data_IF_482723317581
#
_entry.id   IF_482723317581
#
_cell.length_a   1.000
_cell.length_b   1.000
_cell.length_c   1.000
_cell.angle_alpha   90.00
_cell.angle_beta   90.00
_cell.angle_gamma   90.00
#
_symmetry.space_group_name_H-M   'P 1'
#
loop_
_entity.id
_entity.type
_entity.pdbx_description
1 polymer ?
#
# COMPACT_ATOMS: atom_id res chain seq x y z
N UNK A 1 8.32 9.60 9.91
CA UNK A 1 7.93 9.06 10.21
C UNK A 1 7.24 10.32 11.46
N UNK A 2 5.88 10.35 12.14
CA UNK A 2 5.47 11.14 12.84
C UNK A 2 6.01 11.07 14.62
N UNK A 3 6.41 12.37 15.03
CA UNK A 3 6.80 12.36 15.98
C UNK A 3 6.40 13.55 16.92
N UNK A 4 5.52 14.01 16.24
CA UNK A 4 4.48 14.98 17.25
C UNK A 4 3.48 14.35 17.99
N UNK A 5 3.99 15.10 19.28
CA UNK A 5 3.18 14.08 19.86
C UNK A 5 1.50 14.59 20.22
N UNK A 6 0.93 15.92 19.53
CA UNK A 6 -0.41 15.97 19.57
C UNK A 6 -1.15 15.04 18.63
N UNK A 7 0.00 14.86 17.72
CA UNK A 7 -1.31 13.60 16.99
C UNK A 7 -0.93 12.47 17.42
N UNK A 8 0.34 12.49 17.93
CA UNK A 8 -0.62 10.66 19.28
C UNK A 8 -1.25 10.70 20.08
N UNK A 9 -1.51 11.85 20.71
CA UNK A 9 -2.85 12.01 21.44
C UNK A 9 -4.13 12.45 21.07
N UNK A 10 -4.45 12.72 19.88
CA UNK A 10 -5.29 13.05 19.11
C UNK A 10 -6.03 12.24 18.46
N UNK A 11 -4.82 11.33 17.72
CA UNK A 11 -5.48 10.43 16.60
C UNK A 11 -5.06 8.67 17.21
N UNK A 12 -4.18 8.57 18.01
CA UNK A 12 -3.74 7.71 18.64
C UNK A 12 -4.62 6.84 19.82
N UNK A 13 -5.72 7.65 20.34
CA UNK A 13 -6.22 7.50 21.22
C UNK A 13 -5.69 8.06 22.58
N UNK A 14 -5.14 9.13 22.48
CA UNK A 14 -3.99 9.11 23.43
C UNK A 14 -2.66 7.98 23.92
N UNK A 15 -1.96 7.79 22.84
CA UNK A 15 -1.07 6.89 22.46
C UNK A 15 -1.23 5.42 23.08
N UNK A 16 -2.01 4.78 23.15
CA UNK A 16 -2.77 3.84 23.52
C UNK A 16 -3.11 3.02 22.47
N UNK A 17 -3.48 4.11 21.07
CA UNK A 17 -3.66 2.76 19.35
C UNK A 17 -2.60 3.41 18.58
N UNK A 18 -2.42 2.79 17.51
CA UNK A 18 -1.45 2.72 16.79
C UNK A 18 -1.21 3.61 14.89
N UNK A 19 0.13 3.77 14.13
CA UNK A 19 -0.15 4.61 13.16
C UNK A 19 -0.09 3.49 12.32
N UNK A 20 -0.40 3.40 10.87
CA UNK A 20 0.23 2.80 9.71
C UNK A 20 0.71 3.26 8.47
N UNK A 21 1.69 2.79 8.32
CA UNK A 21 2.59 3.59 6.91
C UNK A 21 2.44 2.57 5.57
N UNK A 22 1.60 3.34 4.81
CA UNK A 22 1.65 3.26 3.63
C UNK A 22 2.80 3.29 2.76
N UNK A 23 2.90 2.41 1.56
CA UNK A 23 2.94 2.58 0.32
C UNK A 23 2.34 3.60 -0.50
N UNK A 24 2.91 4.78 -1.06
CA UNK A 24 1.66 5.09 -2.04
C UNK A 24 1.88 4.49 -3.29
N UNK A 25 2.60 4.48 -3.98
CA UNK A 25 2.83 3.25 -5.12
C UNK A 25 1.88 2.13 -4.85
N UNK A 26 1.96 1.54 -3.74
CA UNK A 26 0.74 0.16 -4.27
C UNK A 26 -0.47 0.53 -3.40
N UNK A 27 -0.46 1.54 -3.05
CA UNK A 27 -2.19 2.11 -2.98
C UNK A 27 -2.95 2.31 -3.94
N UNK A 28 -2.30 2.82 -4.88
CA UNK A 28 -3.03 2.86 -6.16
C UNK A 28 -3.23 1.54 -7.25
N UNK A 29 -2.15 0.74 -6.80
CA UNK A 29 -2.11 -0.22 -8.19
C UNK A 29 -3.45 -1.10 -8.47
N UNK A 30 -4.32 -1.42 -7.43
CA UNK A 30 -5.22 -2.07 -7.53
C UNK A 30 -6.52 -1.17 -8.16
N UNK A 31 -6.94 0.16 -7.45
CA UNK A 31 -7.40 1.31 -7.50
C UNK A 31 -7.06 2.36 -7.90
N UNK A 32 -7.53 3.70 -8.74
CA UNK A 32 -7.05 4.82 -9.15
C UNK A 32 -7.76 5.78 -7.82
N UNK A 33 -6.34 6.36 -7.39
CA UNK A 33 -6.97 7.12 -6.37
C UNK A 33 -6.93 8.87 -7.36
N UNK A 34 -8.17 9.17 -7.10
CA UNK A 34 -8.98 10.65 -7.94
C UNK A 34 -8.34 12.06 -8.12
N UNK A 35 -7.54 11.97 -6.27
CA UNK A 35 -6.51 13.02 -6.41
C UNK A 35 -5.97 12.64 -4.41
N UNK A 36 -4.77 13.13 -4.97
CA UNK A 36 -3.74 13.13 -3.93
C UNK A 36 -3.19 14.67 -3.75
N UNK A 37 -3.09 15.48 -2.68
CA UNK A 37 -2.48 16.57 -2.13
C UNK A 37 -2.12 16.53 -1.01
N UNK A 38 -0.91 17.47 0.24
CA UNK A 38 -0.67 18.29 0.84
C UNK A 38 -1.93 19.24 0.73
N UNK A 39 -2.23 19.34 1.90
CA UNK A 39 -3.37 20.71 2.75
C UNK A 39 -2.47 22.16 3.05
N UNK A 40 -3.31 23.04 1.70
CA UNK A 40 -3.09 24.22 1.96
C UNK A 40 -3.55 25.14 2.93
N UNK A 41 -2.81 25.55 3.77
CA UNK A 41 -3.22 25.57 5.33
C UNK A 41 -3.70 27.69 5.06
N UNK A 42 -4.78 28.20 5.58
CA UNK A 42 -5.31 29.58 5.90
C UNK A 42 -6.09 29.82 6.66
N UNK A 43 -5.85 31.30 7.33
CA UNK A 43 -6.64 31.85 8.03
C UNK A 43 -7.95 32.07 7.59
N UNK A 44 -8.09 32.15 6.24
CA UNK A 44 -9.61 32.48 5.34
C UNK A 44 -10.02 31.37 4.79
N UNK A 45 -11.45 30.92 4.49
CA UNK A 45 -11.86 29.96 3.21
C UNK A 45 -11.40 29.94 2.39
N UNK A 46 -11.12 29.54 1.54
CA UNK A 46 -10.91 29.23 0.04
C UNK A 46 -12.21 29.80 -0.93
N UNK A 47 -12.49 30.67 -1.69
CA UNK A 47 -13.35 30.92 -2.32
C UNK A 47 -13.64 29.99 -3.28
N UNK A 48 -14.35 29.29 -3.91
CA UNK A 48 -15.37 28.37 -4.84
C UNK A 48 -15.86 29.35 -6.25
N UNK A 49 -14.92 29.78 -6.92
CA UNK A 49 -15.53 30.61 -7.92
C UNK A 49 -15.94 29.45 -8.81
N UNK A 50 -17.28 29.69 -9.74
CA UNK A 50 -18.03 28.94 -10.65
C UNK A 50 -16.62 28.00 -12.03
N UNK A 51 -16.13 29.01 -12.44
CA UNK A 51 -14.69 28.95 -13.34
C UNK A 51 -13.90 27.22 -12.81
N UNK A 52 -13.67 26.87 -11.80
CA UNK A 52 -13.35 26.05 -11.10
C UNK A 52 -14.46 24.23 -11.28
N UNK A 53 -15.54 24.46 -11.63
CA UNK A 53 -16.60 23.90 -11.90
C UNK A 53 -16.91 23.00 -13.05
N UNK A 54 -17.21 24.02 -13.59
CA UNK A 54 -17.20 24.34 -15.31
C UNK A 54 -16.42 23.38 -16.15
N UNK A 55 -14.80 23.24 -15.55
CA UNK A 55 -13.90 23.02 -16.78
C UNK A 55 -14.04 21.12 -16.87
N UNK A 56 -13.63 20.15 -18.22
CA UNK A 56 -13.92 18.96 -17.98
C UNK A 56 -12.28 18.45 -18.25
N UNK A 57 -12.32 17.48 -17.51
CA UNK A 57 -10.83 16.79 -17.60
C UNK A 57 -10.46 16.40 -16.40
N UNK A 58 -9.47 15.25 -16.24
CA UNK A 58 -8.54 14.40 -14.84
C UNK A 58 -8.33 16.35 -13.89
N UNK A 59 -7.66 17.11 -14.47
CA UNK A 59 -6.96 17.93 -14.08
C UNK A 59 -7.88 19.00 -13.57
N UNK A 60 -8.97 18.71 -13.89
CA UNK A 60 -10.37 19.68 -13.15
C UNK A 60 -10.65 19.56 -11.82
N UNK A 61 -10.97 17.86 -11.63
CA UNK A 61 -11.72 17.12 -10.58
C UNK A 61 -11.02 17.55 -9.68
N UNK A 62 -9.29 17.60 -9.78
CA UNK A 62 -8.43 17.28 -8.99
C UNK A 62 -8.78 18.63 -8.52
N UNK A 63 -8.50 19.24 -9.06
CA UNK A 63 -8.46 21.35 -8.90
C UNK A 63 -9.89 21.47 -8.03
N UNK A 64 -10.83 20.86 -8.67
CA UNK A 64 -12.35 20.97 -7.67
C UNK A 64 -12.53 20.44 -6.12
N UNK A 65 -11.92 18.92 -6.31
CA UNK A 65 -11.32 18.55 -4.86
C UNK A 65 -10.33 19.18 -4.40
N UNK A 66 -9.29 19.35 -4.25
CA UNK A 66 -8.42 20.46 -3.85
C UNK A 66 -8.87 22.07 -3.38
N UNK A 67 -9.65 22.30 -4.40
CA UNK A 67 -10.18 23.76 -3.68
C UNK A 67 -11.55 23.33 -2.62
N UNK A 68 -11.93 22.20 -1.99
CA UNK A 68 -13.17 22.11 -1.72
C UNK A 68 -12.51 21.50 -0.42
N UNK A 69 -11.82 20.69 -0.25
CA UNK A 69 -11.57 19.48 0.17
C UNK A 69 -10.11 19.64 0.57
N UNK A 70 -9.00 20.97 0.09
CA UNK A 70 -7.65 20.93 0.14
C UNK A 70 -6.95 22.14 0.88
N UNK A 71 -8.09 22.84 1.74
CA UNK A 71 -7.81 23.98 2.85
C UNK A 71 -7.95 22.99 4.04
N UNK A 72 -7.35 23.67 4.91
CA UNK A 72 -7.77 23.56 6.33
C UNK A 72 -7.07 25.06 7.28
N UNK A 73 -7.94 25.36 8.73
CA UNK A 73 -7.34 26.26 8.91
C UNK A 73 -5.82 26.31 9.93
N UNK A 74 -5.12 27.70 9.67
CA UNK A 74 -3.37 27.47 9.77
C UNK A 74 -3.04 26.99 11.27
N UNK A 75 -3.98 27.02 12.16
CA UNK A 75 -3.82 26.59 13.44
C UNK A 75 -3.57 24.94 13.43
N UNK A 76 -3.86 24.45 12.23
CA UNK A 76 -3.57 22.83 12.37
C UNK A 76 -2.12 22.78 11.45
N UNK A 77 -1.65 23.44 11.41
CA UNK A 77 -0.24 23.37 10.33
C UNK A 77 1.05 22.48 10.38
N UNK A 78 0.39 22.16 11.87
CA UNK A 78 1.71 21.17 12.53
C UNK A 78 1.37 19.55 12.14
N UNK A 79 0.10 19.66 11.63
CA UNK A 79 -0.25 18.45 11.35
C UNK A 79 0.34 18.04 10.07
N UNK A 80 0.96 18.79 8.73
CA UNK A 80 0.93 18.17 7.97
C UNK A 80 0.14 17.63 6.92
N UNK A 81 -0.41 17.62 6.98
CA UNK A 81 -1.78 16.70 6.63
C UNK A 81 -1.95 16.68 4.68
N UNK A 82 -1.70 14.93 4.89
CA UNK A 82 -1.82 14.66 3.36
C UNK A 82 -3.22 14.14 2.83
N UNK A 83 -4.04 14.50 2.07
CA UNK A 83 -5.46 14.06 1.80
C UNK A 83 -5.61 13.13 0.54
N UNK A 84 -6.19 11.96 0.40
CA UNK A 84 -6.10 10.98 -0.70
C UNK A 84 -7.84 10.95 -0.76
N UNK A 85 -7.98 11.48 -1.98
CA UNK A 85 -9.32 11.13 -2.79
C UNK A 85 -9.84 10.36 -3.22
N UNK A 86 -10.65 9.42 -3.16
CA UNK A 86 -10.92 8.14 -3.68
C UNK A 86 -11.95 8.17 -4.45
N UNK A 87 -12.52 7.96 -5.62
CA UNK A 87 -13.93 7.22 -6.47
C UNK A 87 -14.41 6.20 -6.65
N UNK A 88 -15.35 5.39 -7.07
CA UNK A 88 -16.70 5.80 -5.83
C UNK A 88 -16.45 5.75 -4.59
N UNK A 89 -17.03 6.88 -3.83
CA UNK A 89 -17.47 6.24 -2.09
C UNK A 89 -17.50 4.90 -1.90
N UNK A 90 -16.82 4.51 -0.33
CA UNK A 90 -17.23 3.51 0.41
C UNK A 90 -15.83 3.29 0.31
N UNK A 91 -15.93 1.06 0.43
CA UNK A 91 -14.66 0.59 0.56
C UNK A 91 -13.69 0.99 -0.31
N UNK A 92 -12.57 1.26 0.56
CA UNK A 92 -11.29 1.28 -0.41
C UNK A 92 -10.55 -0.10 -0.46
N UNK A 93 -10.65 -0.49 -1.82
CA UNK A 93 -9.37 -2.21 -1.45
C UNK A 93 -8.93 -1.58 -2.40
N UNK A 94 -7.17 -2.27 -1.50
CA UNK A 94 -5.67 -1.44 -1.71
C UNK A 94 -5.25 -2.79 -1.83
N UNK A 95 -4.01 -2.87 -2.45
CA UNK A 95 -2.71 -4.25 -2.17
C UNK A 95 -2.54 -4.48 -1.09
N UNK A 96 -2.32 -5.05 -0.04
CA UNK A 96 -2.30 -5.53 1.34
C UNK A 96 -0.37 -5.37 1.49
N UNK A 97 0.32 -5.48 0.97
CA UNK A 97 1.64 -4.74 0.61
C UNK A 97 1.62 -3.40 0.31
N UNK A 98 0.94 -1.99 0.47
CA UNK A 98 0.82 -1.24 0.22
C UNK A 98 1.24 -0.91 2.01
N UNK A 99 0.65 -1.97 3.12
CA UNK A 99 1.03 -1.54 4.58
C UNK A 99 2.43 -1.61 4.33
N UNK A 100 3.26 -1.04 4.76
CA UNK A 100 5.15 -1.37 4.87
C UNK A 100 5.24 -1.47 6.86
N UNK A 101 4.46 -0.87 7.49
CA UNK A 101 4.84 -0.62 8.96
C UNK A 101 4.20 -0.20 9.75
N UNK A 102 3.79 -0.67 11.07
CA UNK A 102 2.85 -0.22 11.97
C UNK A 102 3.85 0.29 12.89
N UNK A 103 3.41 1.32 13.80
CA UNK A 103 3.83 1.85 14.73
C UNK A 103 3.18 1.94 15.92
N UNK A 104 2.59 1.21 16.79
CA UNK A 104 2.35 1.12 18.30
C UNK A 104 2.82 2.13 18.99
N UNK A 105 1.70 3.02 19.33
CA UNK A 105 1.56 3.95 20.45
C UNK A 105 2.03 3.88 21.51
N UNK A 106 3.23 4.75 22.87
CA UNK A 106 3.63 4.60 23.89
C UNK A 106 3.11 3.51 24.98
N UNK A 107 1.37 4.22 24.74
CA UNK A 107 0.69 3.14 25.98
C UNK A 107 -0.16 1.71 25.27
N UNK A 108 0.09 1.62 24.18
CA UNK A 108 -0.34 0.46 23.57
C UNK A 108 -0.38 -0.63 24.29
N UNK A 109 -0.90 -1.52 24.90
CA UNK A 109 -1.37 -2.80 25.84
C UNK A 109 -0.56 -3.97 24.77
N UNK A 110 0.88 -4.46 25.29
CA UNK A 110 1.09 -5.23 24.82
C UNK A 110 0.70 -6.85 23.83
N UNK A 111 0.34 -7.12 24.83
CA UNK A 111 -0.52 -8.37 24.99
C UNK A 111 -1.73 -8.50 25.47
N UNK A 112 -2.53 -9.18 25.85
CA UNK A 112 -4.05 -9.34 25.93
C UNK A 112 -4.53 -9.65 27.52
N UNK A 113 -2.72 -10.27 28.19
CA UNK A 113 -2.79 -10.12 29.58
C UNK A 113 -3.26 -8.15 30.14
N UNK A 114 -2.59 -7.24 29.32
CA UNK A 114 -1.94 -6.02 29.56
C UNK A 114 -3.77 -5.24 29.37
N UNK A 115 -4.33 -5.92 28.80
CA UNK A 115 -5.65 -5.39 28.85
C UNK A 115 -7.07 -5.25 29.43
N UNK A 116 -7.59 -4.70 30.01
CA UNK A 116 -8.72 -4.06 31.02
C UNK A 116 -9.03 -5.31 31.26
N UNK A 117 -9.71 -5.25 33.14
CA UNK A 117 -10.66 -6.16 33.19
C UNK A 117 -11.86 -6.49 32.29
N UNK A 118 -12.45 -7.96 31.80
CA UNK A 118 -13.72 -7.17 30.79
C UNK A 118 -13.56 -6.99 29.35
N UNK A 119 -12.01 -6.57 28.86
CA UNK A 119 -12.41 -6.07 28.08
C UNK A 119 -13.10 -6.97 26.50
N UNK A 120 -13.09 -8.29 26.64
CA UNK A 120 -13.91 -9.33 25.70
C UNK A 120 -15.23 -9.02 26.22
N UNK A 121 -16.53 -8.77 27.13
CA UNK A 121 -17.28 -8.51 27.34
C UNK A 121 -17.69 -7.21 26.61
N UNK A 122 -17.28 -6.26 26.86
CA UNK A 122 -17.10 -4.82 26.25
C UNK A 122 -17.87 -5.24 24.50
N UNK A 123 -18.53 -3.95 23.44
CA UNK A 123 -18.72 -4.25 22.45
C UNK A 123 -17.79 -3.71 21.81
N UNK A 124 -17.67 -3.76 20.19
CA UNK A 124 -16.09 -3.92 19.23
C UNK A 124 -16.04 -2.11 19.46
N UNK A 125 -16.97 -0.98 19.91
CA UNK A 125 -16.41 -0.19 20.00
C UNK A 125 -16.08 0.21 20.93
N UNK A 126 -16.07 -0.34 22.11
CA UNK A 126 -15.55 0.44 23.56
C UNK A 126 -14.47 -0.97 23.65
N UNK A 127 -13.93 -1.91 22.87
CA UNK A 127 -12.86 -2.99 22.91
C UNK A 127 -11.66 -2.18 22.57
N UNK A 128 -10.60 -2.51 23.73
CA UNK A 128 -9.00 -1.85 23.00
C UNK A 128 -8.40 -3.35 22.40
N UNK A 129 -7.61 -2.81 21.81
CA UNK A 129 -6.69 -4.30 21.01
C UNK A 129 -5.17 -4.06 22.07
N UNK A 130 -4.55 -5.45 21.77
CA UNK A 130 -3.17 -5.18 22.15
C UNK A 130 -2.48 -5.40 20.87
N UNK A 131 -0.70 -4.56 21.09
CA UNK A 131 0.10 -5.23 19.81
C UNK A 131 0.00 -6.35 19.44
N UNK A 132 0.04 -7.03 20.48
CA UNK A 132 -0.30 -8.50 19.44
C UNK A 132 -1.29 -9.36 18.66
N UNK A 133 -2.42 -8.55 19.29
CA UNK A 133 -3.70 -8.87 17.86
C UNK A 133 -3.53 -8.17 16.77
N UNK A 134 -2.49 -7.12 17.16
CA UNK A 134 -2.52 -6.45 15.17
C UNK A 134 -1.68 -7.03 14.56
N UNK A 135 0.05 -7.59 15.59
CA UNK A 135 0.47 -8.26 14.69
C UNK A 135 0.03 -9.94 14.21
N UNK A 136 -0.94 -10.49 14.61
CA UNK A 136 -1.60 -11.57 14.16
C UNK A 136 -2.51 -11.81 13.15
N UNK A 137 -3.19 -10.45 13.08
CA UNK A 137 -3.96 -10.36 12.42
C UNK A 137 -3.51 -10.10 11.15
N UNK A 138 -2.20 -9.09 11.14
CA UNK A 138 -1.40 -8.91 9.88
C UNK A 138 0.08 -9.91 9.68
N UNK A 139 -0.01 -10.94 10.39
CA UNK A 139 1.12 -12.04 10.11
C UNK A 139 0.97 -12.37 8.39
N UNK A 140 2.36 -13.03 8.29
CA UNK A 140 2.73 -13.58 7.06
C UNK A 140 2.98 -12.03 5.94
N UNK A 141 2.12 -10.73 6.20
CA UNK A 141 2.32 -9.58 5.31
C UNK A 141 3.90 -9.19 4.70
N UNK A 142 4.73 -9.39 5.53
CA UNK A 142 6.45 -8.75 5.90
C UNK A 142 5.94 -7.38 6.15
N UNK A 143 5.04 -7.08 7.21
CA UNK A 143 5.26 -5.45 7.55
C UNK A 143 6.22 -5.51 8.73
N UNK A 144 6.82 -4.77 9.02
CA UNK A 144 7.55 -4.21 10.09
C UNK A 144 6.93 -3.37 11.20
N UNK A 145 7.51 -3.95 12.71
CA UNK A 145 6.76 -3.54 13.72
C UNK A 145 7.67 -2.21 14.51
N UNK A 146 6.92 -1.28 14.66
CA UNK A 146 7.47 0.03 16.02
C UNK A 146 7.16 0.45 16.84
N UNK A 147 7.62 0.37 18.02
CA UNK A 147 7.67 1.10 18.90
C UNK A 147 7.55 2.04 19.49
N UNK A 148 6.62 3.53 19.38
CA UNK A 148 6.85 4.68 19.80
C UNK A 148 7.54 5.01 21.10
N UNK A 149 8.43 5.90 21.80
CA UNK A 149 8.93 6.13 22.93
C UNK A 149 9.44 7.24 23.62
N UNK A 150 9.00 7.80 24.85
CA UNK A 150 9.47 9.35 24.69
C UNK A 150 10.98 9.14 25.40
N UNK A 151 11.50 10.30 24.77
CA UNK A 151 12.89 10.53 25.27
C UNK A 151 12.86 10.73 26.48
N UNK A 152 13.98 10.94 27.60
CA UNK A 152 14.47 10.88 28.58
C UNK A 152 14.48 12.28 28.65
N UNK A 153 14.15 12.93 29.81
CA UNK A 153 14.10 14.60 30.02
C UNK A 153 13.70 15.25 28.74
N UNK A 154 12.59 14.91 28.21
CA UNK A 154 12.08 15.68 26.15
C UNK A 154 11.18 15.14 26.41
N UNK A 155 10.46 16.24 25.52
CA UNK A 155 8.55 16.10 25.05
C UNK A 155 8.77 15.29 23.90
N UNK A 156 9.88 14.92 23.02
CA UNK A 156 10.14 14.47 21.99
C UNK A 156 9.90 12.31 21.96
N UNK A 157 9.74 12.15 20.74
CA UNK A 157 9.42 11.24 20.47
C UNK A 157 10.55 10.33 19.66
N UNK A 158 10.75 8.95 19.99
CA UNK A 158 11.75 8.08 19.52
C UNK A 158 10.85 6.66 18.84
N UNK A 159 11.50 6.00 17.99
CA UNK A 159 10.98 4.64 17.88
C UNK A 159 12.25 3.78 17.55
N UNK A 160 12.43 2.78 17.85
CA UNK A 160 12.51 1.18 17.88
C UNK A 160 12.16 0.37 16.95
N UNK A 161 12.28 -0.39 16.42
CA UNK A 161 11.95 -1.83 15.57
C UNK A 161 11.56 -2.70 16.90
N UNK A 162 10.93 -3.30 16.32
CA UNK A 162 10.37 -5.11 17.20
C UNK A 162 10.15 -5.51 16.45
N UNK A 163 10.62 -7.17 16.85
CA UNK A 163 10.38 -8.37 16.37
C UNK A 163 8.56 -8.52 16.00
N UNK A 164 8.32 -9.52 14.57
CA UNK A 164 7.46 -9.69 14.11
C UNK A 164 7.28 -10.96 14.80
N UNK A 165 6.82 -11.73 16.06
CA UNK A 165 6.17 -12.23 16.77
C UNK A 165 5.56 -13.62 16.03
N UNK A 166 5.25 -13.40 14.47
CA UNK A 166 4.42 -14.31 13.59
C UNK A 166 5.08 -14.37 12.52
N UNK A 167 7.15 -13.80 12.15
CA UNK A 167 7.98 -14.01 11.30
C UNK A 167 7.77 -15.01 10.34
N UNK A 168 7.65 -16.36 11.16
CA UNK A 168 7.22 -17.40 10.48
C UNK A 168 6.29 -18.04 9.61
N UNK A 169 5.19 -17.23 10.13
CA UNK A 169 3.80 -17.80 9.52
C UNK A 169 3.72 -17.35 7.92
N UNK A 170 2.79 -18.20 7.62
CA UNK A 170 2.58 -19.06 6.37
C UNK A 170 2.54 -17.27 5.63
N UNK A 171 2.86 -17.33 4.41
CA UNK A 171 2.42 -15.78 3.65
C UNK A 171 1.57 -15.50 3.24
N UNK A 172 0.75 -14.02 3.42
CA UNK A 172 -0.62 -13.67 3.23
C UNK A 172 -0.89 -13.92 1.87
N UNK A 173 -1.88 -14.30 1.73
CA UNK A 173 -2.84 -14.69 0.00
C UNK A 173 -1.30 -15.27 -0.45
N UNK A 174 -1.00 -16.50 -0.47
CA UNK A 174 -0.05 -17.39 -0.96
C UNK A 174 -0.64 -18.35 -1.81
N UNK A 175 -1.23 -18.04 -2.78
CA UNK A 175 -1.59 -19.12 -3.56
C UNK A 175 -1.17 -18.79 -5.14
N UNK A 176 -1.13 -20.15 -5.50
CA UNK A 176 -0.43 -20.40 -7.28
C UNK A 176 -1.37 -20.54 -8.18
N UNK A 177 -1.44 -19.66 -9.47
CA UNK A 177 -2.46 -19.50 -9.98
C UNK A 177 -2.74 -20.48 -11.14
N UNK A 178 -2.74 -21.46 -12.14
CA UNK A 178 -3.09 -21.46 -13.39
C UNK A 178 -2.44 -20.52 -14.63
N UNK A 179 -1.51 -20.54 -15.00
CA UNK A 179 -1.35 -19.56 -16.29
C UNK A 179 -1.67 -20.14 -17.94
N UNK A 180 -2.77 -19.52 -17.95
CA UNK A 180 -2.99 -20.64 -20.09
C UNK A 180 -1.81 -19.85 -20.62
N UNK A 181 -0.86 -20.60 -21.46
CA UNK A 181 0.37 -20.95 -22.00
C UNK A 181 -0.08 -19.96 -23.22
N UNK A 182 -1.29 -20.26 -23.75
CA UNK A 182 -2.15 -19.44 -24.84
C UNK A 182 -2.04 -18.43 -25.00
N UNK A 183 -1.77 -17.84 -24.00
CA UNK A 183 -1.75 -16.00 -23.66
C UNK A 183 -0.36 -15.70 -23.47
N UNK A 184 0.46 -16.57 -23.65
CA UNK A 184 2.20 -15.99 -23.68
C UNK A 184 2.53 -16.30 -25.45
N UNK A 185 3.37 -15.21 -25.64
CA UNK A 185 3.56 -14.66 -26.94
C UNK A 185 4.93 -15.18 -26.81
N UNK A 186 5.57 -16.39 -27.10
CA UNK A 186 7.03 -16.53 -26.91
C UNK A 186 8.50 -16.05 -28.09
N UNK A 187 7.47 -15.51 -28.87
CA UNK A 187 8.59 -14.41 -30.23
C UNK A 187 9.25 -13.45 -29.26
N UNK A 188 10.53 -13.98 -29.54
CA UNK A 188 12.10 -12.93 -29.35
C UNK A 188 11.98 -11.66 -29.94
N UNK A 189 11.79 -11.42 -31.04
CA UNK A 189 11.66 -10.53 -31.80
C UNK A 189 12.69 -10.30 -32.59
N UNK A 190 14.10 -11.27 -32.23
CA UNK A 190 14.83 -11.38 -32.88
C UNK A 190 15.94 -10.61 -31.69
N UNK A 191 15.72 -10.07 -30.18
CA UNK A 191 16.34 -9.86 -29.00
C UNK A 191 17.21 -11.28 -28.32
N UNK A 192 17.18 -12.39 -28.63
CA UNK A 192 18.13 -13.42 -28.06
C UNK A 192 17.95 -13.48 -27.13
N UNK A 193 16.27 -13.96 -26.95
CA UNK A 193 15.75 -14.41 -25.43
C UNK A 193 15.18 -15.29 -25.70
N UNK A 194 15.40 -16.79 -24.67
CA UNK A 194 15.04 -17.83 -24.50
C UNK A 194 13.64 -17.94 -23.62
N UNK A 195 13.24 -19.00 -24.72
CA UNK A 195 12.26 -19.71 -24.21
C UNK A 195 11.56 -19.55 -22.90
N UNK A 196 12.89 -20.09 -22.02
CA UNK A 196 12.49 -20.28 -20.55
C UNK A 196 12.03 -19.10 -19.95
N UNK A 197 12.55 -18.23 -20.14
CA UNK A 197 12.64 -16.57 -19.78
C UNK A 197 11.18 -16.56 -19.43
N UNK A 198 10.39 -17.06 -20.71
CA UNK A 198 8.31 -16.65 -20.75
C UNK A 198 8.00 -17.31 -19.54
N UNK A 199 8.47 -18.74 -19.27
CA UNK A 199 8.22 -19.32 -18.63
C UNK A 199 8.35 -19.26 -16.98
N UNK A 200 9.54 -19.07 -16.85
CA UNK A 200 10.10 -18.34 -15.62
C UNK A 200 8.89 -16.82 -14.83
N UNK A 201 8.73 -16.33 -15.92
CA UNK A 201 7.68 -14.77 -15.95
C UNK A 201 6.21 -15.53 -15.15
N UNK A 202 6.14 -16.92 -16.35
CA UNK A 202 4.27 -16.86 -16.25
C UNK A 202 4.66 -17.55 -14.44
N UNK A 203 5.48 -18.36 -14.46
CA UNK A 203 5.44 -19.08 -12.77
C UNK A 203 5.71 -17.97 -11.59
N UNK A 204 6.25 -16.29 -11.97
CA UNK A 204 6.39 -15.37 -11.50
C UNK A 204 5.05 -15.10 -11.04
N UNK A 205 4.27 -14.72 -11.96
CA UNK A 205 3.00 -13.96 -12.34
C UNK A 205 2.07 -14.94 -11.68
N UNK A 206 1.78 -16.11 -11.25
CA UNK A 206 0.96 -17.33 -10.84
C UNK A 206 0.67 -17.27 -9.74
N UNK A 207 2.30 -16.19 -8.84
CA UNK A 207 2.36 -16.24 -7.42
C UNK A 207 1.92 -15.01 -6.96
N UNK A 208 1.09 -14.12 -7.96
CA UNK A 208 1.01 -12.82 -7.01
C UNK A 208 0.05 -13.04 -6.75
N UNK A 209 -0.65 -12.15 -5.43
CA UNK A 209 -1.52 -12.11 -4.54
C UNK A 209 -3.19 -11.94 -5.40
N UNK A 210 -2.79 -10.92 -6.31
CA UNK A 210 -3.93 -10.11 -6.78
C UNK A 210 -4.40 -10.99 -8.20
N UNK A 211 -3.81 -12.19 -8.53
CA UNK A 211 -3.71 -12.26 -9.90
C UNK A 211 -5.47 -13.44 -9.58
N UNK A 212 -6.37 -12.98 -11.12
CA UNK A 212 -7.52 -13.63 -11.07
C UNK A 212 -7.35 -14.13 -12.95
N UNK A 213 -6.76 -13.37 -13.61
CA UNK A 213 -6.52 -13.43 -14.95
C UNK A 213 -5.59 -12.97 -15.61
N UNK A 214 -4.99 -13.82 -16.52
CA UNK A 214 -3.61 -13.45 -17.37
C UNK A 214 -4.49 -13.02 -18.73
N UNK A 215 -3.64 -11.30 -19.15
CA UNK A 215 -4.15 -10.84 -19.91
C UNK A 215 -3.00 -11.18 -21.06
N UNK A 216 -1.82 -11.14 -20.97
CA UNK A 216 -0.52 -11.70 -21.84
C UNK A 216 0.89 -11.77 -21.41
N UNK A 217 2.01 -12.53 -21.65
CA UNK A 217 3.10 -12.16 -21.57
C UNK A 217 4.09 -12.39 -22.77
N UNK A 218 4.61 -10.96 -22.82
CA UNK A 218 5.39 -10.84 -24.60
C UNK A 218 6.53 -10.01 -24.02
N UNK A 219 7.45 -10.16 -25.40
CA UNK A 219 8.89 -8.83 -24.96
C UNK A 219 8.03 -7.58 -24.87
N UNK A 220 8.10 -6.40 -24.14
CA UNK A 220 7.70 -5.12 -24.12
C UNK A 220 8.75 -4.31 -25.33
N UNK A 221 8.20 -3.88 -26.49
CA UNK A 221 9.13 -3.56 -27.58
C UNK A 221 9.17 -1.71 -27.12
N UNK A 222 8.29 -1.79 -26.49
CA UNK A 222 8.38 0.39 -25.96
C UNK A 222 9.81 0.51 -24.67
N UNK A 223 9.20 -0.60 -23.68
CA UNK A 223 10.21 -1.16 -22.51
C UNK A 223 11.90 -1.34 -22.81
N UNK A 224 11.98 -2.58 -23.56
CA UNK A 224 12.75 -2.76 -24.05
C UNK A 224 14.38 -1.92 -24.77
N UNK A 225 13.60 -0.74 -25.38
CA UNK A 225 14.14 0.11 -25.97
C UNK A 225 15.28 1.24 -25.27
N UNK A 226 13.83 1.71 -23.97
CA UNK A 226 13.87 2.87 -23.02
C UNK A 226 14.90 2.23 -22.09
N UNK A 227 15.45 0.46 -22.02
CA UNK A 227 16.40 0.10 -20.92
C UNK A 227 17.21 -0.44 -21.86
N UNK A 228 17.45 -0.48 -22.85
CA UNK A 228 18.11 -0.46 -24.25
C UNK A 228 18.84 -2.45 -23.72
N UNK A 229 17.62 -3.02 -23.96
CA UNK A 229 18.21 -4.57 -23.07
C UNK A 229 16.55 -5.02 -23.17
N UNK A 230 16.54 -6.35 -23.15
CA UNK A 230 14.95 -7.40 -23.71
C UNK A 230 14.43 -7.26 -22.07
N UNK A 231 13.11 -6.90 -22.45
CA UNK A 231 12.27 -6.35 -21.00
C UNK A 231 10.96 -7.33 -21.58
N UNK A 232 10.88 -8.50 -20.36
CA UNK A 232 9.39 -9.43 -20.76
C UNK A 232 7.88 -8.33 -19.75
N UNK A 233 7.12 -8.22 -21.11
CA UNK A 233 5.81 -7.68 -19.91
C UNK A 233 5.09 -8.86 -19.99
N UNK A 234 4.09 -8.46 -18.54
CA UNK A 234 3.30 -9.68 -17.66
C UNK A 234 2.27 -8.44 -17.43
N UNK A 235 1.20 -9.15 -18.23
CA UNK A 235 -0.08 -8.13 -17.67
C UNK A 235 -1.17 -8.92 -17.10
N UNK A 236 -2.02 -8.97 -16.14
CA UNK A 236 -3.12 -9.29 -15.58
C UNK A 236 -4.75 -8.54 -14.65
N UNK A 237 -5.58 -8.84 -14.55
CA UNK A 237 -6.74 -8.68 -14.08
C UNK A 237 -6.63 -9.08 -12.55
N UNK A 238 -7.37 -8.26 -11.72
CA UNK A 238 -7.24 -8.32 -10.14
C UNK A 238 -8.56 -9.09 -10.16
N UNK A 239 -9.41 -8.72 -11.04
CA UNK A 239 -10.95 -9.22 -11.29
C UNK A 239 -11.65 -9.47 -12.53
N UNK A 240 -13.03 -9.99 -12.06
CA UNK A 240 -13.94 -9.95 -13.70
C UNK A 240 -14.14 -8.60 -14.19
N UNK A 241 -14.12 -8.65 -15.44
CA UNK A 241 -14.60 -7.37 -16.17
C UNK A 241 -13.74 -6.14 -15.62
N UNK A 242 -12.68 -6.19 -15.50
CA UNK A 242 -11.70 -4.92 -15.17
C UNK A 242 -11.51 -4.68 -15.62
N UNK A 243 -11.88 -3.37 -16.35
CA UNK A 243 -10.96 -2.58 -17.30
C UNK A 243 -9.33 -2.36 -16.86
N UNK A 244 -8.55 -1.94 -15.69
CA UNK A 244 -7.48 -1.89 -15.85
C UNK A 244 -6.89 -3.27 -15.83
N UNK A 245 -5.90 -3.71 -16.62
CA UNK A 245 -4.86 -4.25 -16.29
C UNK A 245 -3.76 -4.05 -15.46
N UNK A 246 -3.10 -4.78 -13.69
CA UNK A 246 -1.85 -4.95 -13.42
C UNK A 246 -0.61 -4.93 -14.28
N UNK A 247 0.42 -4.48 -14.54
CA UNK A 247 1.46 -4.36 -15.57
C UNK A 247 2.41 -4.42 -14.54
N UNK A 248 3.41 -5.67 -15.25
CA UNK A 248 4.67 -5.95 -14.55
C UNK A 248 5.71 -6.05 -15.81
N UNK A 249 6.95 -5.70 -15.36
CA UNK A 249 7.96 -5.58 -16.43
C UNK A 249 9.29 -6.36 -15.91
N UNK A 250 9.86 -6.86 -16.68
CA UNK A 250 11.56 -8.09 -15.86
C UNK A 250 12.23 -7.74 -16.98
N UNK A 251 13.32 -6.95 -16.72
CA UNK A 251 14.56 -7.66 -17.31
C UNK A 251 15.24 -9.11 -16.67
N UNK A 252 16.10 -9.40 -17.92
CA UNK A 252 16.23 -10.83 -17.72
C UNK A 252 16.66 -11.23 -16.38
N UNK A 253 17.64 -9.92 -15.91
CA UNK A 253 17.90 -10.24 -14.67
C UNK A 253 17.51 -10.38 -13.70
N UNK A 254 16.08 -8.91 -13.80
CA UNK A 254 15.33 -9.61 -12.44
C UNK A 254 14.23 -10.84 -12.80
N UNK A 255 13.94 -11.51 -13.76
CA UNK A 255 13.53 -12.86 -13.94
C UNK A 255 14.45 -13.73 -12.79
N UNK A 256 15.64 -13.48 -13.18
CA UNK A 256 16.44 -14.87 -12.52
C UNK A 256 16.81 -14.26 -10.82
N UNK A 257 16.70 -13.19 -10.76
CA UNK A 257 16.37 -13.24 -9.01
C UNK A 257 15.34 -12.94 -8.48
N UNK A 258 14.44 -13.14 -9.49
CA UNK A 258 12.62 -13.45 -8.75
C UNK A 258 12.42 -15.01 -8.82
N UNK A 259 12.88 -15.35 -9.85
CA UNK A 259 12.39 -16.50 -9.85
C UNK A 259 13.53 -17.93 -8.57
N UNK A 260 14.96 -17.24 -8.78
CA UNK A 260 15.54 -18.14 -7.24
C UNK A 260 14.85 -17.62 -6.03
N UNK A 261 14.16 -16.59 -5.69
CA UNK A 261 13.75 -16.59 -4.48
C UNK A 261 12.80 -17.40 -4.51
N UNK A 262 11.70 -17.66 -5.44
CA UNK A 262 10.27 -18.29 -5.50
C UNK A 262 10.89 -19.62 -5.35
N UNK A 263 12.10 -20.72 -5.19
CA UNK A 263 12.78 -21.63 -4.98
C UNK A 263 13.51 -21.94 -3.88
N UNK A 264 13.43 -20.67 -3.22
CA UNK A 264 13.99 -20.64 -1.49
C UNK A 264 12.81 -20.90 -0.49
N UNK A 265 11.90 -20.79 -0.99
CA UNK A 265 10.40 -20.83 -0.17
C UNK A 265 9.44 -22.21 0.42
#
# INVERSE_FOLDING_TARGET
MQKDELLWAYYADSHTGFCIEYDFEKLDELRPISAAFEIDYAEQRPELKFDHVFKNGATAVEKLLRVTTGTKSIKWRHEEEYRICIEPFGRFNYDYRAVKAIYFGMRMPKSKIDLVKNNNKLPDSYATVCQQQVIEVLKGRGIKYYQMKLKSDSYEFDCYEIADIYQDAQKYKDKVHLISKNLIDYNDYGRGVERGYFDKVADIISKEPYFYELNSIHISKEESIKKNQPVIFAGFFYEKNNLRQIKRYFTLDEVNEKYSLLNMG
#
